data_IF_040771805996
#
_entry.id   IF_040771805996
#
_cell.length_a   1.000
_cell.length_b   1.000
_cell.length_c   1.000
_cell.angle_alpha   90.00
_cell.angle_beta   90.00
_cell.angle_gamma   90.00
#
_symmetry.space_group_name_H-M   'P 1'
#
loop_
_entity.id
_entity.type
_entity.pdbx_description
1 polymer ?
#
# COMPACT_ATOMS: atom_id res chain seq x y z
N UNK A 1 -0.53 -18.27 -29.45
CA UNK A 1 -1.60 -17.35 -28.84
C UNK A 1 -0.49 -17.19 -27.78
N UNK A 2 -0.42 -15.66 -27.75
CA UNK A 2 0.05 -14.92 -25.95
C UNK A 2 -0.93 -15.25 -24.97
N UNK A 3 -0.60 -15.85 -23.99
CA UNK A 3 -1.28 -16.16 -22.92
C UNK A 3 -1.35 -14.71 -22.16
N UNK A 4 -2.96 -14.05 -22.22
CA UNK A 4 -2.88 -13.12 -22.00
C UNK A 4 -2.42 -13.00 -20.19
N UNK A 5 -1.94 -12.30 -20.26
CA UNK A 5 -1.44 -12.25 -18.37
C UNK A 5 -2.40 -11.78 -17.73
N UNK A 6 -3.17 -12.19 -17.13
CA UNK A 6 -4.29 -11.46 -15.94
C UNK A 6 -3.24 -10.65 -14.82
N UNK A 7 -3.63 -9.21 -15.12
CA UNK A 7 -3.14 -8.54 -14.00
C UNK A 7 -3.85 -8.82 -12.84
N UNK A 8 -3.03 -9.31 -11.59
CA UNK A 8 -3.22 -9.78 -10.16
C UNK A 8 -4.11 -8.30 -9.42
N UNK A 9 -5.21 -7.94 -10.14
CA UNK A 9 -5.69 -6.67 -8.86
C UNK A 9 -5.87 -7.07 -7.35
N UNK A 10 -6.21 -6.40 -6.52
CA UNK A 10 -6.37 -6.57 -4.87
C UNK A 10 -6.91 -4.84 -4.87
N UNK A 11 -7.19 -4.83 -3.21
CA UNK A 11 -8.02 -4.12 -3.04
C UNK A 11 -6.89 -3.71 -1.61
N UNK A 12 -6.64 -2.24 -0.99
CA UNK A 12 -6.73 -1.60 0.33
C UNK A 12 -7.75 -1.24 0.94
N UNK A 13 -7.39 -1.29 1.95
CA UNK A 13 -9.25 -0.74 2.99
C UNK A 13 -9.71 0.18 2.71
N UNK A 14 -8.75 1.44 2.76
CA UNK A 14 -8.97 2.64 2.17
C UNK A 14 -9.78 2.51 1.07
N UNK A 15 -10.04 2.14 0.12
CA UNK A 15 -10.74 1.99 -1.47
C UNK A 15 -12.26 1.74 -0.36
N UNK A 16 -12.31 1.28 -0.09
CA UNK A 16 -13.80 1.15 0.66
C UNK A 16 -13.82 1.01 2.35
N UNK A 17 -13.78 2.19 2.74
CA UNK A 17 -13.49 2.34 4.13
C UNK A 17 -14.49 2.19 5.06
N UNK A 18 -15.77 1.99 4.92
CA UNK A 18 -17.07 1.59 5.33
C UNK A 18 -17.48 0.01 5.75
N UNK A 19 -16.82 -0.84 4.48
CA UNK A 19 -17.05 -1.95 4.82
C UNK A 19 -16.54 -2.52 5.72
N UNK A 20 -16.87 -3.81 6.80
CA UNK A 20 -16.04 -4.66 7.57
C UNK A 20 -14.66 -5.57 6.94
N UNK A 21 -13.92 -6.32 7.47
CA UNK A 21 -13.08 -7.00 6.64
C UNK A 21 -14.22 -8.24 5.89
N UNK A 22 -15.11 -9.22 6.45
CA UNK A 22 -15.48 -10.10 5.76
C UNK A 22 -16.30 -9.29 4.75
N UNK A 23 -16.94 -8.24 4.73
CA UNK A 23 -17.55 -7.34 3.42
C UNK A 23 -16.34 -6.99 2.47
N UNK A 24 -14.95 -6.60 2.54
CA UNK A 24 -14.08 -6.44 1.93
C UNK A 24 -13.66 -7.05 1.38
N UNK A 25 -13.13 -8.85 1.78
CA UNK A 25 -12.95 -10.14 1.56
C UNK A 25 -14.01 -10.30 0.76
N UNK A 26 -14.91 -10.39 1.00
CA UNK A 26 -16.37 -10.77 -0.19
C UNK A 26 -16.31 -10.16 -1.12
N UNK A 27 -16.41 -8.70 -1.08
CA UNK A 27 -16.19 -7.78 -2.50
C UNK A 27 -14.64 -8.00 -3.52
N UNK A 28 -13.45 -8.04 -2.90
CA UNK A 28 -12.19 -8.64 -3.43
C UNK A 28 -12.42 -10.12 -4.55
N UNK A 29 -13.47 -11.12 -3.17
CA UNK A 29 -13.86 -12.31 -3.96
C UNK A 29 -14.46 -12.60 -4.91
N UNK A 30 -15.91 -11.50 -5.35
CA UNK A 30 -16.46 -11.00 -6.30
C UNK A 30 -16.11 -10.55 -7.64
N UNK A 31 -14.66 -9.34 -7.44
CA UNK A 31 -14.17 -8.88 -8.01
C UNK A 31 -12.89 -9.61 -8.83
N UNK A 32 -12.69 -10.94 -8.38
CA UNK A 32 -11.76 -11.51 -8.69
C UNK A 32 -10.59 -11.11 -8.69
N UNK A 33 -10.33 -10.24 -7.39
CA UNK A 33 -9.16 -9.74 -6.92
C UNK A 33 -8.14 -10.95 -6.16
N UNK A 34 -6.69 -10.79 -6.22
CA UNK A 34 -5.87 -11.67 -5.47
C UNK A 34 -5.60 -11.65 -3.89
N UNK A 35 -6.38 -10.61 -3.49
CA UNK A 35 -6.44 -10.48 -2.04
C UNK A 35 -6.49 -8.81 -1.75
N UNK A 36 -6.47 -8.68 -0.18
CA UNK A 36 -6.87 -7.74 0.50
C UNK A 36 -5.85 -7.15 1.76
N UNK A 37 -5.88 -5.77 1.67
CA UNK A 37 -4.84 -5.13 2.75
C UNK A 37 -5.86 -4.57 3.69
N UNK A 38 -5.95 -5.30 4.82
CA UNK A 38 -6.40 -4.77 6.19
C UNK A 38 -5.88 -3.11 6.40
N UNK A 39 -6.67 -2.93 7.31
CA UNK A 39 -6.16 -1.32 8.06
C UNK A 39 -6.64 -1.14 9.07
N UNK A 40 -5.72 -0.44 10.10
CA UNK A 40 -6.34 -0.67 11.61
C UNK A 40 -6.30 1.00 12.09
N UNK A 41 -5.88 2.09 11.13
CA UNK A 41 -6.26 3.03 11.12
C UNK A 41 -7.12 4.36 10.68
N UNK A 42 -8.43 2.99 10.48
CA UNK A 42 -9.73 3.67 9.96
C UNK A 42 -10.47 4.29 10.86
N UNK A 43 -10.23 4.15 12.44
CA UNK A 43 -11.16 4.41 12.86
C UNK A 43 -10.38 5.72 13.44
N UNK A 44 -9.36 6.05 13.63
CA UNK A 44 -8.69 7.10 13.95
C UNK A 44 -8.91 8.76 13.05
N UNK A 45 -9.18 7.68 11.50
CA UNK A 45 -8.98 8.84 10.49
C UNK A 45 -10.57 8.87 10.32
N UNK A 46 -11.34 8.81 10.97
CA UNK A 46 -13.24 8.88 11.16
C UNK A 46 -13.53 8.30 9.98
N UNK A 47 -13.06 7.36 8.95
CA UNK A 47 -13.27 7.06 7.75
C UNK A 47 -14.47 5.60 8.13
N UNK A 48 -14.54 5.39 8.86
CA UNK A 48 -15.09 3.85 9.40
C UNK A 48 -15.50 3.59 11.05
N UNK A 49 -16.69 2.34 11.78
CA UNK A 49 -16.61 2.93 12.95
C UNK A 49 -16.61 0.82 13.56
N UNK A 50 -15.91 0.46 12.14
CA UNK A 50 -15.26 -0.68 12.49
C UNK A 50 -13.50 -0.93 12.71
N UNK A 51 -13.25 -1.65 13.98
CA UNK A 51 -11.79 -1.68 14.19
C UNK A 51 -11.28 -3.14 13.25
N UNK A 52 -9.71 -2.53 13.07
CA UNK A 52 -8.95 -3.82 12.67
C UNK A 52 -10.09 -5.42 13.19
N UNK A 53 -10.08 -6.30 12.15
CA UNK A 53 -10.77 -7.58 12.48
C UNK A 53 -12.33 -7.73 13.55
N UNK A 54 -12.65 -6.25 13.35
CA UNK A 54 -14.02 -6.12 14.19
C UNK A 54 -14.09 -6.89 15.29
N UNK A 55 -12.98 -7.01 16.00
CA UNK A 55 -12.92 -7.34 17.09
C UNK A 55 -12.76 -8.99 17.68
N UNK A 56 -12.64 -9.60 16.61
CA UNK A 56 -12.86 -10.74 16.16
C UNK A 56 -11.46 -11.49 15.98
N UNK A 57 -11.11 -12.65 16.34
CA UNK A 57 -10.03 -13.28 16.57
C UNK A 57 -9.30 -12.92 14.88
N UNK A 58 -8.33 -12.43 15.04
CA UNK A 58 -7.21 -12.32 13.27
C UNK A 58 -6.90 -13.86 13.05
N UNK A 59 -7.23 -14.71 13.70
CA UNK A 59 -6.96 -16.53 13.07
C UNK A 59 -8.16 -16.51 11.68
N UNK A 60 -9.25 -16.20 12.61
CA UNK A 60 -11.04 -16.10 11.89
C UNK A 60 -11.24 -15.56 10.54
N UNK A 61 -10.26 -13.90 11.01
CA UNK A 61 -10.36 -13.35 9.69
C UNK A 61 -9.57 -14.32 8.31
N UNK A 62 -8.45 -14.84 8.98
CA UNK A 62 -7.31 -15.49 7.74
C UNK A 62 -8.08 -16.45 7.46
N UNK A 63 -8.91 -17.24 8.00
CA UNK A 63 -9.39 -18.23 7.54
C UNK A 63 -10.49 -18.74 6.73
N UNK A 64 -11.31 -17.58 7.25
CA UNK A 64 -12.53 -16.37 6.21
C UNK A 64 -11.90 -16.10 4.60
N UNK A 65 -10.31 -15.71 4.91
CA UNK A 65 -10.28 -14.93 3.46
C UNK A 65 -9.29 -16.02 3.00
N UNK A 66 -9.30 -17.31 3.36
CA UNK A 66 -8.18 -18.74 2.60
C UNK A 66 -9.80 -18.99 2.09
N UNK A 67 -10.80 -19.53 2.64
CA UNK A 67 -12.62 -19.78 1.91
C UNK A 67 -12.93 -19.23 0.86
N UNK A 68 -12.41 -18.01 0.83
CA UNK A 68 -12.88 -17.41 -0.52
C UNK A 68 -11.75 -17.17 -1.63
N UNK A 69 -10.54 -17.62 -0.98
CA UNK A 69 -9.54 -17.52 -2.22
C UNK A 69 -8.75 -16.45 -1.84
N UNK A 70 -8.91 -15.45 -1.60
CA UNK A 70 -8.46 -14.03 -0.81
C UNK A 70 -7.15 -14.25 -0.04
N UNK A 71 -6.07 -13.54 -0.51
CA UNK A 71 -5.04 -13.44 0.79
C UNK A 71 -5.18 -12.36 1.12
N UNK A 72 -4.71 -12.02 2.67
CA UNK A 72 -4.44 -11.47 3.12
C UNK A 72 -2.91 -10.70 3.01
N UNK A 73 -2.69 -9.63 1.96
CA UNK A 73 -1.53 -9.26 1.11
C UNK A 73 -0.94 -8.39 2.84
N UNK A 74 -1.26 -7.50 3.55
CA UNK A 74 -1.02 -6.67 4.44
C UNK A 74 -1.79 -6.11 5.69
N UNK A 75 -0.76 -6.14 6.41
CA UNK A 75 -1.85 -4.97 7.42
C UNK A 75 -1.28 -3.43 7.78
N UNK A 76 -1.98 -2.36 7.65
CA UNK A 76 -1.39 -1.51 7.52
C UNK A 76 -2.10 -0.32 9.17
N UNK A 77 -1.39 0.11 9.53
CA UNK A 77 -0.22 0.96 9.13
C UNK A 77 0.98 1.22 10.31
N UNK A 78 2.14 1.06 10.43
CA UNK A 78 3.20 1.84 11.43
C UNK A 78 3.43 3.17 10.88
N UNK A 79 2.49 4.56 10.85
CA UNK A 79 2.87 5.43 10.71
C UNK A 79 4.41 6.39 11.48
N UNK A 80 4.97 6.68 10.84
CA UNK A 80 6.30 7.55 11.31
C UNK A 80 7.33 6.76 11.59
N UNK A 81 7.20 5.52 11.77
CA UNK A 81 8.58 4.40 11.29
C UNK A 81 9.65 4.99 11.94
N UNK A 82 9.99 5.86 10.99
CA UNK A 82 11.06 6.32 10.76
C UNK A 82 11.92 7.73 11.76
N UNK A 83 11.04 7.26 12.53
CA UNK A 83 10.96 8.52 14.36
C UNK A 83 11.31 7.10 14.98
N UNK A 84 11.80 6.25 15.10
CA UNK A 84 12.73 5.45 16.48
C UNK A 84 12.44 5.74 17.63
N UNK A 85 11.60 4.42 18.58
CA UNK A 85 11.38 4.73 19.70
C UNK A 85 11.03 3.48 20.45
N UNK A 86 11.25 3.63 21.52
CA UNK A 86 10.32 2.27 22.68
C UNK A 86 8.91 1.95 22.30
N UNK A 87 8.43 2.99 22.40
CA UNK A 87 7.05 2.64 21.58
C UNK A 87 6.70 2.41 20.45
N UNK A 88 7.48 3.11 19.72
CA UNK A 88 7.33 2.43 17.90
C UNK A 88 7.70 0.97 17.70
N UNK A 89 8.75 0.75 18.80
CA UNK A 89 9.00 -1.02 19.15
C UNK A 89 7.67 -1.78 19.16
N UNK A 90 7.21 -1.50 20.44
CA UNK A 90 5.65 -1.88 20.67
C UNK A 90 4.43 -1.89 19.65
N UNK A 91 4.65 -0.77 18.89
CA UNK A 91 3.57 -0.74 17.92
C UNK A 91 4.15 -2.15 16.75
N UNK A 92 5.40 -1.90 16.02
CA UNK A 92 5.74 -2.97 15.43
C UNK A 92 5.39 -4.43 15.81
N UNK A 93 6.10 -4.50 16.95
CA UNK A 93 5.52 -5.99 17.54
C UNK A 93 3.91 -6.33 17.59
N UNK A 94 2.97 -5.20 17.73
CA UNK A 94 1.76 -5.88 18.10
C UNK A 94 1.11 -5.70 16.32
N UNK A 95 1.63 -5.33 15.71
CA UNK A 95 1.08 -5.37 14.14
C UNK A 95 1.61 -6.19 13.69
N UNK A 96 2.60 -7.08 14.02
CA UNK A 96 3.50 -8.25 13.27
C UNK A 96 3.27 -9.54 13.34
N UNK A 97 2.44 -9.38 15.20
CA UNK A 97 1.93 -10.53 15.71
C UNK A 97 0.07 -10.46 15.38
N UNK A 98 -0.54 -9.32 14.94
CA UNK A 98 -1.82 -9.29 14.42
C UNK A 98 -1.72 -10.14 12.84
N UNK A 99 -0.35 -9.96 12.21
CA UNK A 99 0.06 -10.53 10.94
C UNK A 99 0.18 -11.84 10.98
N UNK A 100 1.13 -12.20 11.84
CA UNK A 100 1.46 -13.57 12.14
C UNK A 100 0.18 -14.55 12.49
N UNK A 101 -0.98 -13.99 13.28
CA UNK A 101 -1.72 -14.68 13.45
C UNK A 101 -2.71 -14.88 12.97
N UNK A 102 -3.15 -13.75 12.13
CA UNK A 102 -3.97 -13.76 10.87
C UNK A 102 -3.79 -14.47 9.36
N UNK A 103 -2.37 -14.57 9.62
CA UNK A 103 -1.37 -15.01 8.47
C UNK A 103 -1.42 -14.26 7.05
N UNK A 104 -1.32 -12.67 7.57
CA UNK A 104 -1.51 -11.77 6.71
C UNK A 104 0.36 -11.62 6.05
N UNK A 105 1.00 -11.33 4.91
CA UNK A 105 2.15 -11.66 4.01
C UNK A 105 3.01 -10.65 5.00
N UNK A 106 2.53 -9.60 5.47
CA UNK A 106 3.22 -8.41 5.17
C UNK A 106 2.08 -7.03 6.42
N UNK A 107 3.39 -6.12 6.71
CA UNK A 107 3.12 -5.02 7.88
C UNK A 107 3.71 -3.63 6.50
N UNK A 108 2.74 -2.63 6.43
CA UNK A 108 3.06 -1.67 5.73
C UNK A 108 3.84 -0.62 6.90
N UNK A 109 4.61 0.01 6.77
CA UNK A 109 5.43 1.02 7.16
C UNK A 109 5.72 2.29 6.56
N UNK A 110 4.81 3.14 7.18
CA UNK A 110 4.81 4.54 6.72
C UNK A 110 5.71 5.33 7.20
N UNK A 111 6.06 6.85 6.20
CA UNK A 111 7.27 7.60 6.68
C UNK A 111 6.52 8.50 7.48
N UNK A 112 7.24 9.33 8.46
CA UNK A 112 6.55 11.00 8.64
C UNK A 112 6.61 11.44 7.53
N UNK A 113 5.48 12.24 7.12
CA UNK A 113 5.37 13.15 6.57
C UNK A 113 4.60 15.02 7.43
N UNK A 114 5.06 14.60 8.75
CA UNK A 114 4.61 16.13 9.69
C UNK A 114 5.34 17.33 9.29
N UNK A 115 6.41 17.55 8.37
CA UNK A 115 7.50 18.58 8.63
C UNK A 115 7.80 19.47 10.35
N UNK A 116 9.05 19.29 11.05
CA UNK A 116 9.66 20.10 9.57
C UNK A 116 11.24 19.59 8.48
N UNK A 117 11.14 19.36 7.38
CA UNK A 117 11.65 18.94 6.12
C UNK A 117 13.25 18.49 6.94
N UNK A 118 13.99 17.84 7.75
CA UNK A 118 15.25 17.04 7.87
C UNK A 118 16.28 17.21 7.22
N UNK A 119 17.65 17.33 7.02
CA UNK A 119 18.20 17.35 6.59
C UNK A 119 18.31 15.82 5.57
N UNK A 120 18.74 15.75 4.37
CA UNK A 120 18.77 14.54 4.22
C UNK A 120 19.65 13.50 4.79
N UNK A 121 20.54 13.61 5.21
CA UNK A 121 21.93 13.34 6.16
C UNK A 121 21.08 12.78 7.55
N UNK A 122 20.46 13.68 7.93
CA UNK A 122 19.40 12.66 9.19
C UNK A 122 18.38 12.16 9.23
N UNK A 123 17.45 12.25 7.85
CA UNK A 123 16.55 11.38 7.32
C UNK A 123 17.18 10.13 7.46
N UNK A 124 18.65 9.56 6.50
CA UNK A 124 19.09 8.47 5.91
C UNK A 124 19.72 7.94 7.11
N UNK A 125 20.00 8.38 8.59
CA UNK A 125 19.99 8.07 9.84
C UNK A 125 19.01 7.90 10.37
N UNK A 126 17.80 8.33 10.32
CA UNK A 126 16.66 7.92 10.77
C UNK A 126 16.14 6.65 10.35
N UNK A 127 16.02 6.63 9.35
CA UNK A 127 15.84 5.41 8.08
C UNK A 127 16.59 4.42 8.72
N UNK A 128 17.92 4.34 8.33
CA UNK A 128 18.57 2.95 8.70
C UNK A 128 18.51 2.31 9.96
N UNK A 129 18.21 3.63 11.49
CA UNK A 129 18.36 3.38 12.42
C UNK A 129 17.02 2.23 12.58
N UNK A 130 16.15 2.91 12.10
CA UNK A 130 14.87 2.22 12.21
C UNK A 130 14.59 0.68 11.59
N UNK A 131 15.26 0.90 10.49
CA UNK A 131 15.57 -0.33 9.73
C UNK A 131 15.93 -1.63 10.03
N UNK A 132 17.15 -0.69 11.10
CA UNK A 132 18.04 -1.54 11.70
C UNK A 132 17.64 -3.03 12.97
N UNK A 133 16.39 -1.95 13.80
CA UNK A 133 15.88 -1.90 14.54
C UNK A 133 14.57 -2.63 14.55
N UNK A 134 13.70 -2.71 13.65
CA UNK A 134 12.12 -3.42 12.94
C UNK A 134 12.99 -4.72 12.19
N UNK A 135 14.12 -4.86 11.85
CA UNK A 135 14.94 -6.27 11.13
C UNK A 135 14.86 -7.90 11.56
N UNK A 136 15.30 -7.42 13.21
CA UNK A 136 15.28 -8.57 14.06
C UNK A 136 13.35 -9.05 14.32
N UNK A 137 12.98 -8.35 14.37
CA UNK A 137 11.40 -8.16 14.94
C UNK A 137 10.47 -9.07 13.57
N UNK A 138 11.05 -8.94 12.33
CA UNK A 138 10.50 -9.02 10.98
C UNK A 138 11.01 -10.75 11.05
N UNK A 139 12.16 -10.63 11.32
CA UNK A 139 12.91 -11.99 11.73
C UNK A 139 12.38 -13.17 11.74
N UNK A 140 12.14 -12.97 13.56
CA UNK A 140 11.46 -13.63 14.31
C UNK A 140 10.32 -14.23 14.06
N UNK A 141 9.33 -13.57 13.43
CA UNK A 141 7.86 -13.40 12.54
C UNK A 141 7.62 -14.18 11.65
N UNK A 142 9.11 -14.43 10.81
CA UNK A 142 8.88 -14.21 9.10
C UNK A 142 8.28 -13.30 8.10
N UNK A 143 7.66 -12.19 8.59
CA UNK A 143 7.09 -11.52 8.31
C UNK A 143 7.49 -10.56 7.29
N UNK A 144 6.67 -9.58 6.25
CA UNK A 144 7.86 -9.03 5.54
C UNK A 144 7.11 -7.57 5.85
N UNK A 145 7.65 -6.25 5.72
CA UNK A 145 7.73 -5.29 5.92
C UNK A 145 7.35 -4.61 4.36
N UNK A 146 6.50 -3.44 4.04
CA UNK A 146 6.45 -2.84 2.63
C UNK A 146 6.94 -1.57 3.37
N UNK A 147 7.69 -0.78 2.55
CA UNK A 147 8.16 0.94 3.18
C UNK A 147 7.38 1.14 1.60
N UNK A 148 6.74 2.47 2.24
CA UNK A 148 5.84 3.18 1.50
C UNK A 148 6.80 4.75 0.87
N UNK A 149 7.79 5.04 0.06
CA UNK A 149 8.47 6.20 0.19
C UNK A 149 7.05 7.58 -0.55
N UNK A 150 6.39 8.63 0.18
CA UNK A 150 5.60 9.06 0.16
C UNK A 150 6.22 10.54 -1.13
N UNK A 151 5.53 10.74 -1.50
CA UNK A 151 6.04 11.96 -2.97
C UNK A 151 5.73 13.64 -2.85
N UNK A 152 5.34 13.49 -1.56
CA UNK A 152 5.15 14.39 -0.80
C UNK A 152 6.67 15.48 -0.63
N UNK A 153 6.70 16.68 -0.43
CA UNK A 153 7.67 17.52 -0.47
C UNK A 153 8.21 17.78 1.42
N UNK A 154 6.88 17.09 2.09
CA UNK A 154 7.05 17.54 3.74
C UNK A 154 7.52 15.83 4.27
N UNK A 155 7.10 14.77 3.45
CA UNK A 155 7.84 13.61 3.54
C UNK A 155 9.10 13.45 4.01
N UNK A 156 9.31 12.25 4.97
CA UNK A 156 10.74 12.40 5.80
C UNK A 156 11.39 11.06 5.10
N UNK A 157 11.06 10.37 4.27
CA UNK A 157 11.22 9.70 3.27
C UNK A 157 10.48 9.39 1.52
N UNK A 158 11.51 10.44 0.85
CA UNK A 158 10.33 10.63 -1.15
C UNK A 158 10.68 9.86 -1.65
N UNK A 159 11.82 9.06 -2.26
CA UNK A 159 12.24 8.52 -2.94
C UNK A 159 12.45 7.15 -2.75
N UNK A 160 11.86 6.34 -3.60
CA UNK A 160 12.29 4.65 -3.74
C UNK A 160 13.77 4.61 -3.31
N UNK A 161 14.69 5.26 -4.34
CA UNK A 161 16.23 4.94 -3.70
C UNK A 161 16.45 4.96 -2.87
N UNK A 162 16.29 6.00 -2.04
CA UNK A 162 16.82 5.89 -0.39
C UNK A 162 16.21 4.91 0.66
N UNK A 163 14.98 4.75 0.41
CA UNK A 163 14.97 3.16 0.75
C UNK A 163 15.34 2.04 0.63
N UNK A 164 15.63 1.68 -0.88
CA UNK A 164 16.66 0.93 -1.29
C UNK A 164 17.94 1.25 -0.70
N UNK A 165 18.69 2.01 -0.89
CA UNK A 165 19.97 1.94 -0.24
C UNK A 165 20.01 1.68 1.28
N UNK A 166 18.71 2.34 2.05
CA UNK A 166 18.74 2.05 3.41
C UNK A 166 18.51 0.50 3.89
N UNK A 167 17.62 0.00 2.80
CA UNK A 167 17.31 -1.52 3.11
C UNK A 167 18.92 -2.59 3.17
N UNK A 168 19.74 -2.02 1.44
CA UNK A 168 20.83 -2.41 1.25
C UNK A 168 21.62 -2.12 2.82
N UNK A 169 21.95 -1.16 2.77
CA UNK A 169 22.96 -0.70 3.98
C UNK A 169 22.44 -1.72 5.65
N UNK A 170 21.39 -1.89 5.55
CA UNK A 170 21.12 -3.15 6.72
C UNK A 170 20.99 -4.47 6.79
N UNK A 171 21.58 -4.87 5.32
CA UNK A 171 21.36 -5.94 4.85
C UNK A 171 19.92 -6.54 5.14
N UNK A 172 18.93 -5.78 4.61
CA UNK A 172 17.15 -6.30 4.83
C UNK A 172 16.63 -7.06 3.63
N UNK A 173 17.50 -6.67 2.47
CA UNK A 173 16.29 -7.34 1.86
C UNK A 173 15.39 -8.78 2.07
N UNK A 174 16.06 -9.30 2.46
CA UNK A 174 15.38 -10.78 2.66
C UNK A 174 13.59 -10.13 3.15
N UNK A 175 13.32 -9.20 4.12
CA UNK A 175 12.42 -8.35 5.00
C UNK A 175 11.74 -7.74 4.42
N UNK A 176 12.46 -6.83 3.49
CA UNK A 176 11.62 -5.43 3.53
C UNK A 176 11.61 -5.48 1.63
N UNK A 177 10.60 -4.96 1.32
CA UNK A 177 10.17 -4.61 -0.35
C UNK A 177 9.58 -3.01 0.04
N UNK A 178 9.13 -2.87 -1.23
CA UNK A 178 8.66 -1.07 -1.86
C UNK A 178 7.38 -1.72 -1.63
N UNK A 179 6.23 -0.64 -0.90
CA UNK A 179 5.01 0.03 -2.03
C UNK A 179 5.67 0.83 -3.18
N UNK A 180 5.57 0.71 -4.37
CA UNK A 180 5.44 1.39 -5.55
C UNK A 180 3.90 1.82 -5.84
N UNK A 181 3.84 3.05 -4.69
CA UNK A 181 2.21 3.90 -5.11
C UNK A 181 2.53 5.01 -6.41
N UNK A 182 1.46 4.96 -7.44
CA UNK A 182 1.48 5.25 -8.78
C UNK A 182 1.49 7.13 -8.36
N UNK A 183 0.78 6.91 -7.07
CA UNK A 183 0.57 8.73 -7.24
C UNK A 183 1.64 9.06 -6.62
N UNK A 184 2.19 8.87 -5.33
CA UNK A 184 3.85 9.15 -5.09
C UNK A 184 4.72 9.07 -5.89
N UNK A 185 4.50 8.25 -6.80
CA UNK A 185 5.56 8.21 -7.67
C UNK A 185 5.62 8.90 -8.81
N UNK A 186 4.34 9.53 -9.00
CA UNK A 186 3.90 10.52 -9.92
C UNK A 186 4.54 11.72 -9.05
N UNK A 187 4.29 12.37 -8.09
CA UNK A 187 4.38 13.13 -7.11
C UNK A 187 5.85 13.45 -6.60
N UNK A 188 6.88 12.67 -6.56
CA UNK A 188 7.85 12.48 -6.27
C UNK A 188 8.79 12.95 -7.87
N UNK A 189 8.37 12.76 -8.90
CA UNK A 189 8.86 12.85 -9.76
C UNK A 189 10.20 11.59 -10.26
N UNK A 190 10.16 10.90 -10.36
CA UNK A 190 11.01 9.45 -10.00
C UNK A 190 10.81 8.90 -11.66
N UNK A 191 12.13 8.37 -11.95
CA UNK A 191 12.09 7.35 -13.28
C UNK A 191 12.63 6.26 -13.13
N UNK A 192 12.56 5.86 -11.71
CA UNK A 192 13.72 4.62 -11.21
C UNK A 192 12.03 3.69 -10.52
N UNK A 193 12.12 2.40 -11.11
CA UNK A 193 10.89 1.49 -10.83
C UNK A 193 11.64 0.75 -9.61
N UNK A 194 12.48 0.06 -9.70
CA UNK A 194 12.71 -0.66 -8.78
C UNK A 194 11.70 -2.30 -8.37
N UNK A 195 12.02 -2.94 -9.28
CA UNK A 195 10.77 -3.88 -9.10
C UNK A 195 10.94 -5.20 -8.43
N UNK A 196 12.80 -5.70 -8.10
CA UNK A 196 13.11 -6.27 -7.55
C UNK A 196 12.82 -6.65 -6.10
N UNK A 197 12.58 -4.96 -5.39
CA UNK A 197 12.66 -4.50 -4.72
C UNK A 197 10.73 -4.00 -4.03
N UNK A 198 9.92 -4.22 -5.07
CA UNK A 198 8.46 -4.06 -4.83
C UNK A 198 7.91 -4.97 -4.54
N UNK A 199 7.06 -4.89 -3.45
CA UNK A 199 6.00 -5.97 -3.04
C UNK A 199 4.39 -6.14 -3.47
N UNK A 200 4.10 -4.38 -3.55
CA UNK A 200 3.02 -4.50 -4.01
C UNK A 200 3.06 -3.05 -4.49
N UNK A 201 2.00 -2.71 -5.38
CA UNK A 201 1.61 -1.46 -6.23
C UNK A 201 0.48 -0.86 -5.78
N UNK A 202 0.56 -0.31 -5.66
CA UNK A 202 -0.91 1.15 -5.40
C UNK A 202 -0.91 1.68 -6.55
N UNK A 203 -2.52 1.54 -6.78
CA UNK A 203 -3.13 2.43 -7.67
C UNK A 203 -4.15 3.21 -7.08
N UNK A 204 -4.19 4.61 -7.88
CA UNK A 204 -5.26 5.35 -7.74
C UNK A 204 -4.95 6.25 -8.83
N UNK A 205 -6.07 6.80 -9.75
CA UNK A 205 -6.26 7.81 -10.24
C UNK A 205 -6.20 9.49 -9.59
N UNK A 206 -6.31 9.88 -10.48
CA UNK A 206 -6.24 12.02 -10.83
C UNK A 206 -6.55 12.68 -12.01
N UNK A 207 -8.28 12.84 -12.13
CA UNK A 207 -8.36 13.22 -13.15
C UNK A 207 -8.72 14.55 -13.41
N UNK A 208 -8.58 15.34 -12.12
CA UNK A 208 -8.71 17.02 -12.28
C UNK A 208 -7.61 17.65 -13.00
N UNK A 209 -8.19 18.36 -14.21
CA UNK A 209 -7.15 18.63 -15.18
C UNK A 209 -6.55 20.24 -14.49
N UNK A 210 -7.68 21.02 -13.41
CA UNK A 210 -6.82 21.96 -13.26
C UNK A 210 -5.76 22.29 -11.59
N UNK A 211 -5.27 20.97 -11.53
CA UNK A 211 -4.57 20.64 -9.95
C UNK A 211 -3.04 20.29 -10.53
N UNK A 212 -2.28 21.73 -10.53
CA UNK A 212 -0.84 21.11 -10.24
C UNK A 212 -0.16 20.33 -9.66
N UNK A 213 0.97 19.66 -9.91
CA UNK A 213 1.48 18.46 -9.02
C UNK A 213 1.66 18.69 -7.77
N UNK A 214 2.31 19.34 -7.31
CA UNK A 214 2.71 19.88 -6.36
C UNK A 214 0.85 20.24 -5.12
N UNK A 215 0.32 20.52 -6.04
CA UNK A 215 -1.20 21.24 -5.09
C UNK A 215 -2.00 19.42 -4.76
N UNK A 216 -1.80 17.93 -5.35
CA UNK A 216 -2.75 16.78 -5.48
C UNK A 216 -1.99 16.59 -3.98
N UNK A 217 -3.21 15.92 -3.53
CA UNK A 217 -3.51 15.61 -2.26
C UNK A 217 -4.06 13.95 -1.90
N UNK A 218 -4.05 13.30 -1.25
CA UNK A 218 -4.48 12.07 -1.36
C UNK A 218 -6.31 12.38 -1.14
N UNK A 219 -7.17 13.74 -0.95
CA UNK A 219 -8.29 13.60 -0.95
C UNK A 219 -8.89 13.80 -2.91
N UNK A 220 -7.56 14.02 -3.77
CA UNK A 220 -7.91 13.92 -5.46
C UNK A 220 -7.75 12.48 -5.50
N UNK A 221 -7.34 11.49 -5.11
CA UNK A 221 -7.24 10.24 -5.09
C UNK A 221 -8.32 9.06 -5.53
N UNK A 222 -8.34 8.98 -6.69
CA UNK A 222 -9.71 8.55 -7.30
C UNK A 222 -9.44 7.02 -7.71
N UNK A 223 -10.73 6.78 -8.13
CA UNK A 223 -10.47 5.37 -9.30
C UNK A 223 -10.01 5.57 -10.43
N UNK A 224 -8.52 4.35 -11.07
CA UNK A 224 -8.57 5.16 -12.60
C UNK A 224 -9.98 5.03 -13.78
N UNK A 225 -8.98 5.83 -14.39
CA UNK A 225 -10.15 6.17 -15.58
C UNK A 225 -9.75 6.53 -16.99
N UNK A 226 -10.10 6.89 -18.03
CA UNK A 226 -9.23 7.63 -19.29
C UNK A 226 -8.49 8.37 -18.91
N UNK A 227 -8.90 9.23 -17.97
CA UNK A 227 -8.86 10.99 -18.14
C UNK A 227 -7.63 10.96 -16.64
N UNK A 228 -6.54 9.33 -16.36
CA UNK A 228 -5.78 9.80 -15.49
C UNK A 228 -4.83 10.82 -15.91
N UNK A 229 -4.47 11.41 -14.88
CA UNK A 229 -2.98 12.15 -15.04
C UNK A 229 -1.83 11.65 -14.57
N UNK A 230 -1.90 10.42 -13.34
CA UNK A 230 -0.69 9.58 -13.14
C UNK A 230 -0.29 8.67 -14.09
N UNK A 231 -0.76 8.50 -15.00
CA UNK A 231 -0.41 7.51 -16.09
C UNK A 231 -0.19 5.74 -15.25
N UNK A 232 -1.13 5.66 -15.11
CA UNK A 232 -1.14 4.26 -14.22
C UNK A 232 -1.07 3.17 -15.36
N UNK A 233 -1.56 3.25 -16.72
CA UNK A 233 -1.56 2.39 -17.65
C UNK A 233 -0.06 2.15 -18.03
N UNK A 234 0.77 3.18 -18.06
CA UNK A 234 2.12 3.46 -18.20
C UNK A 234 2.81 3.01 -17.08
N UNK A 235 2.79 3.17 -16.10
CA UNK A 235 3.51 2.61 -15.10
C UNK A 235 3.17 0.99 -14.81
N UNK A 236 2.15 0.58 -14.90
CA UNK A 236 1.85 -1.11 -14.79
C UNK A 236 2.60 -1.72 -15.81
N UNK A 237 2.66 -0.79 -17.22
CA UNK A 237 3.39 -1.63 -18.44
C UNK A 237 4.50 -2.00 -18.06
N UNK A 238 5.32 -0.53 -17.58
CA UNK A 238 6.71 -0.35 -17.19
C UNK A 238 7.24 -1.63 -16.13
N UNK A 239 6.57 -1.95 -14.79
CA UNK A 239 6.73 -2.17 -13.93
C UNK A 239 6.81 -4.06 -14.36
N UNK A 240 5.66 -4.09 -15.30
CA UNK A 240 5.66 -5.48 -15.79
C UNK A 240 6.42 -5.91 -16.74
N UNK A 241 6.84 -4.99 -17.71
CA UNK A 241 8.09 -5.07 -18.78
C UNK A 241 9.16 -5.31 -17.94
N UNK A 242 9.54 -4.81 -16.98
CA UNK A 242 10.53 -5.11 -15.92
C UNK A 242 10.85 -5.86 -14.97
N UNK A 243 9.81 -7.01 -15.23
CA UNK A 243 9.67 -7.97 -14.34
C UNK A 243 8.48 -8.44 -13.19
N UNK A 244 8.35 -6.70 -13.32
CA UNK A 244 7.13 -7.45 -12.15
C UNK A 244 6.34 -7.88 -12.06
N UNK A 245 5.64 -8.85 -11.19
CA UNK A 245 4.43 -10.06 -11.06
C UNK A 245 3.49 -10.22 -9.96
N UNK A 246 3.39 -9.01 -9.06
CA UNK A 246 3.03 -8.84 -7.96
C UNK A 246 1.86 -8.32 -7.91
N UNK A 247 0.97 -8.17 -6.60
CA UNK A 247 -0.34 -7.25 -6.78
C UNK A 247 -0.27 -6.03 -7.31
N UNK A 248 -1.71 -5.91 -7.83
CA UNK A 248 -1.92 -4.43 -8.30
C UNK A 248 -2.66 -3.80 -7.00
N UNK A 249 -3.01 -3.08 -6.37
CA UNK A 249 -3.69 -3.19 -5.07
C UNK A 249 -4.58 -1.46 -5.23
N UNK A 250 -6.16 -1.16 -5.32
CA UNK A 250 -6.77 -0.18 -5.32
C UNK A 250 -6.11 0.67 -3.62
N UNK A 251 -5.88 1.84 -3.93
CA UNK A 251 -5.33 2.66 -2.75
C UNK A 251 -6.22 4.14 -2.84
N UNK A 252 -7.38 4.39 -3.30
CA UNK A 252 -8.49 5.32 -3.08
C UNK A 252 -8.58 6.11 -1.97
N UNK A 253 -8.53 7.51 -1.96
CA UNK A 253 -8.67 8.23 -0.96
C UNK A 253 -9.72 9.25 -0.84
N UNK A 254 -10.56 9.50 -2.18
CA UNK A 254 -11.14 10.91 -2.30
C UNK A 254 -12.58 9.94 -1.27
N UNK A 255 -13.12 11.17 -0.97
CA UNK A 255 -14.01 11.16 -0.15
C UNK A 255 -15.54 10.89 -1.10
N UNK A 256 -15.01 11.25 -1.93
CA UNK A 256 -15.88 10.82 -3.48
C UNK A 256 -16.06 9.17 -3.49
N UNK A 257 -15.18 8.52 -3.34
CA UNK A 257 -14.89 6.74 -3.71
C UNK A 257 -15.29 6.61 -2.30
N UNK A 258 -15.38 6.84 -1.40
CA UNK A 258 -15.50 6.61 0.00
C UNK A 258 -16.85 6.66 0.23
N UNK A 259 -17.59 7.70 -0.37
CA UNK A 259 -18.53 7.72 0.04
C UNK A 259 -19.97 7.01 -1.06
N UNK A 260 -19.37 5.85 -2.16
CA UNK A 260 -19.91 5.07 -2.75
C UNK A 260 -21.07 4.20 -2.34
N UNK A 261 -22.14 4.24 -2.87
CA UNK A 261 -22.55 3.27 -2.62
C UNK A 261 -23.00 2.36 -3.15
N UNK A 262 -22.38 1.98 -4.04
CA UNK A 262 -22.40 1.11 -5.23
C UNK A 262 -20.29 0.82 -5.71
N UNK A 263 -19.38 0.19 -4.38
CA UNK A 263 -18.29 0.05 -4.85
C UNK A 263 -18.05 -0.62 -5.38
N UNK A 264 -18.58 -1.82 -5.54
CA UNK A 264 -18.08 -3.28 -6.73
C UNK A 264 -18.67 -2.65 -8.08
N UNK A 265 -19.67 -1.96 -8.20
CA UNK A 265 -19.91 -1.43 -9.40
C UNK A 265 -18.91 -0.26 -10.22
N UNK A 266 -18.32 0.29 -9.11
CA UNK A 266 -17.34 1.19 -9.81
C UNK A 266 -16.10 0.66 -9.67
N UNK A 267 -15.39 -0.13 -9.17
CA UNK A 267 -14.25 -0.76 -9.15
C UNK A 267 -14.29 -1.70 -10.29
N UNK A 268 -15.30 -2.30 -10.25
CA UNK A 268 -15.42 -3.36 -11.51
C UNK A 268 -15.43 -2.63 -12.85
N UNK A 269 -16.52 -1.21 -13.12
CA UNK A 269 -15.94 -0.42 -14.05
C UNK A 269 -14.62 -0.01 -14.51
N UNK A 270 -13.39 0.15 -12.87
CA UNK A 270 -11.96 1.18 -13.39
C UNK A 270 -11.53 -0.59 -13.47
N UNK A 271 -11.59 -1.27 -13.39
CA UNK A 271 -10.85 -2.48 -13.72
C UNK A 271 -10.84 -3.02 -15.03
N UNK A 272 -11.97 -2.92 -15.57
CA UNK A 272 -12.54 -3.39 -16.90
C UNK A 272 -11.52 -2.53 -17.73
N UNK A 273 -11.65 -1.34 -17.45
CA UNK A 273 -10.53 -0.34 -18.07
C UNK A 273 -9.01 -0.42 -17.91
N UNK A 274 -8.79 -0.15 -17.08
CA UNK A 274 -7.40 -1.01 -16.76
C UNK A 274 -7.46 -2.51 -17.75
N UNK A 275 -7.80 -3.24 -17.39
CA UNK A 275 -7.68 -4.73 -18.20
C UNK A 275 -7.58 -4.36 -19.91
N UNK A 276 -8.88 -3.40 -20.27
CA UNK A 276 -8.67 -2.73 -21.82
C UNK A 276 -7.17 -2.37 -21.85
N UNK A 277 -7.28 -1.16 -21.10
CA UNK A 277 -5.74 -0.47 -21.79
C UNK A 277 -4.49 -1.16 -21.73
N UNK A 278 -4.53 -2.42 -20.90
CA UNK A 278 -2.80 -2.92 -20.58
C UNK A 278 -3.02 -4.01 -21.80
N UNK A 279 -3.90 -4.35 -23.05
CA UNK A 279 -4.25 -4.97 -23.83
C UNK A 279 -3.84 -4.35 -25.36
#
# INVERSE_FOLDING_TARGET
MTTRMAVPFALNHITAPRLTCHQLIDLASELDCVGVELRDDLIDKKLSDHALFGGEDPAAIGAYARERSVRLLGLSEIYGFNKWSPEMADKVRSLVAKAERSGAESISLIPRNDAPVQSPGERAIDLRTALAAILPILAEAGILALIEPLGFTTSSLKYKREAVEAIKAVGGKKHYRLVHDTFHHHLAGESEYFPEYTGIVHISGVSEQQICVEQMRDEHRILVDEEDRLRNVDQIRDLTARGYAGPFSYEAFSPVVHASAEPEQQLGRSFAYLRSALH
#
